data_IF_697692445041
#
_entry.id   IF_697692445041
#
_cell.length_a   1.000
_cell.length_b   1.000
_cell.length_c   1.000
_cell.angle_alpha   90.00
_cell.angle_beta   90.00
_cell.angle_gamma   90.00
#
_symmetry.space_group_name_H-M   'P 1'
#
loop_
_entity.id
_entity.type
_entity.pdbx_description
1 polymer ?
#
# COMPACT_ATOMS: atom_id res chain seq x y z
N UNK A 1 -3.41 -4.44 8.97
CA UNK A 1 -2.63 -3.57 8.03
C UNK A 1 -3.26 -3.90 6.61
N UNK A 2 -3.70 -2.74 5.55
CA UNK A 2 -4.84 -3.27 4.68
C UNK A 2 -4.13 -4.26 3.29
N UNK A 3 -4.55 -4.46 2.51
CA UNK A 3 -4.01 -5.04 1.18
C UNK A 3 -4.12 -4.24 -0.03
N UNK A 4 -3.37 -3.92 -1.00
CA UNK A 4 -3.54 -3.25 -2.22
C UNK A 4 -2.67 -4.64 -3.46
N UNK A 5 -3.65 -4.78 -4.50
CA UNK A 5 -3.45 -5.40 -5.51
C UNK A 5 -3.70 -4.84 -6.77
N UNK A 6 -2.95 -4.06 -7.72
CA UNK A 6 -3.25 -3.34 -9.20
C UNK A 6 -2.83 -4.16 -10.17
N UNK A 7 -3.35 -4.48 -11.70
CA UNK A 7 -3.22 -4.86 -12.81
C UNK A 7 -3.63 -4.17 -14.23
N UNK A 8 -2.43 -4.44 -15.20
CA UNK A 8 -2.68 -3.85 -16.20
C UNK A 8 -1.92 -5.43 -17.22
N UNK A 9 -3.15 -6.00 -18.43
CA UNK A 9 -2.30 -6.79 -18.72
C UNK A 9 -3.60 -6.94 -19.97
N UNK A 10 -2.49 -7.90 -20.74
CA UNK A 10 -3.59 -8.31 -22.28
C UNK A 10 -4.37 -9.83 -21.92
N UNK A 11 -4.35 -10.43 -21.10
CA UNK A 11 -5.25 -11.62 -20.23
C UNK A 11 -5.95 -10.88 -19.11
N UNK A 12 -7.06 -12.14 -19.23
CA UNK A 12 -7.83 -11.78 -17.44
C UNK A 12 -7.24 -12.00 -16.12
N UNK A 13 -7.38 -10.97 -15.62
CA UNK A 13 -6.21 -10.65 -14.14
C UNK A 13 -6.98 -11.04 -13.29
N UNK A 14 -8.36 -10.82 -13.31
CA UNK A 14 -9.12 -10.90 -11.83
C UNK A 14 -8.76 -12.42 -10.84
N UNK A 15 -8.46 -13.63 -11.53
CA UNK A 15 -8.01 -14.36 -10.75
C UNK A 15 -6.68 -14.39 -10.04
N UNK A 16 -6.09 -12.86 -10.22
CA UNK A 16 -4.57 -12.80 -9.89
C UNK A 16 -4.63 -11.58 -9.00
N UNK A 17 -5.87 -10.74 -9.28
CA UNK A 17 -6.48 -9.75 -8.15
C UNK A 17 -6.66 -10.19 -6.70
N UNK A 18 -7.77 -11.49 -7.02
CA UNK A 18 -8.21 -12.32 -6.01
C UNK A 18 -7.39 -13.43 -5.13
N UNK A 19 -6.46 -13.85 -5.67
CA UNK A 19 -4.82 -14.86 -5.34
C UNK A 19 -4.25 -13.80 -4.70
N UNK A 20 -4.11 -12.66 -4.78
CA UNK A 20 -3.14 -11.78 -4.47
C UNK A 20 -4.05 -11.30 -2.99
N UNK A 21 -5.22 -10.95 -3.23
CA UNK A 21 -6.02 -10.33 -1.86
C UNK A 21 -5.82 -11.49 -0.74
N UNK A 22 -6.01 -12.93 -1.22
CA UNK A 22 -6.23 -14.05 -0.20
C UNK A 22 -4.54 -13.95 0.31
N UNK A 23 -3.33 -14.06 -0.65
CA UNK A 23 -2.41 -13.84 0.30
C UNK A 23 -2.17 -12.78 1.51
N UNK A 24 -2.98 -11.67 1.41
CA UNK A 24 -2.87 -10.64 1.91
C UNK A 24 -3.85 -10.82 2.94
N UNK A 25 -4.96 -11.53 2.68
CA UNK A 25 -6.16 -11.64 3.92
C UNK A 25 -5.47 -11.61 5.51
N UNK A 26 -4.65 -11.94 5.97
CA UNK A 26 -4.15 -12.29 7.29
C UNK A 26 -3.63 -10.91 7.68
N UNK A 27 -3.46 -9.62 7.13
CA UNK A 27 -3.12 -7.91 7.15
C UNK A 27 -4.75 -7.55 7.82
N UNK A 28 -5.81 -8.14 6.81
CA UNK A 28 -7.04 -7.16 7.15
C UNK A 28 -8.12 -8.01 6.53
N UNK A 29 -8.87 -8.41 7.13
CA UNK A 29 -10.54 -9.13 6.55
C UNK A 29 -12.12 -8.81 7.38
N UNK A 30 -12.04 -6.86 7.60
CA UNK A 30 -13.07 -6.56 7.82
C UNK A 30 -13.95 -6.42 6.46
N UNK A 31 -13.39 -5.74 5.26
CA UNK A 31 -14.28 -6.19 4.40
C UNK A 31 -12.67 -6.43 2.86
N UNK A 32 -13.33 -6.76 2.06
CA UNK A 32 -12.21 -6.96 0.75
C UNK A 32 -13.25 -6.37 -0.85
N UNK A 33 -12.67 -5.95 -1.66
CA UNK A 33 -13.53 -5.76 -3.12
C UNK A 33 -12.37 -5.58 -4.13
N UNK A 34 -12.74 -5.85 -5.77
CA UNK A 34 -12.01 -5.47 -6.83
C UNK A 34 -13.34 -4.69 -7.32
N UNK A 35 -12.79 -3.59 -8.32
CA UNK A 35 -12.88 -2.89 -9.21
C UNK A 35 -12.31 -3.15 -10.38
N UNK A 36 -12.58 -3.33 -12.15
CA UNK A 36 -12.30 -4.00 -13.27
C UNK A 36 -12.81 -2.59 -14.10
N UNK A 37 -11.92 -2.52 -15.25
CA UNK A 37 -12.14 -2.02 -16.36
C UNK A 37 -12.85 -2.58 -17.61
N UNK A 38 -14.26 -2.81 -17.74
CA UNK A 38 -15.16 -3.54 -19.04
C UNK A 38 -14.38 -3.74 -19.98
N UNK A 39 -14.46 -2.26 -20.24
CA UNK A 39 -13.73 -2.42 -22.14
C UNK A 39 -12.08 -2.83 -22.05
N UNK A 40 -11.48 -3.38 -21.29
CA UNK A 40 -9.78 -3.59 -21.52
C UNK A 40 -9.75 -4.98 -22.10
N UNK A 41 -10.23 -5.69 -22.42
CA UNK A 41 -10.75 -6.81 -23.15
C UNK A 41 -11.07 -6.66 -24.72
N UNK A 42 -11.91 -6.07 -24.37
CA UNK A 42 -13.34 -6.01 -25.75
C UNK A 42 -13.23 -4.59 -27.04
N UNK A 43 -12.40 -3.62 -26.02
CA UNK A 43 -11.88 -2.11 -27.13
C UNK A 43 -13.60 -1.95 -27.36
N UNK A 44 -14.47 -2.09 -26.41
CA UNK A 44 -16.01 -1.31 -26.85
C UNK A 44 -15.96 -0.74 -25.76
N UNK A 45 -17.20 0.29 -25.61
CA UNK A 45 -16.84 1.54 -24.77
C UNK A 45 -17.85 0.48 -23.48
N UNK A 46 -16.64 0.50 -22.34
CA UNK A 46 -17.37 0.12 -21.00
C UNK A 46 -17.15 1.11 -20.24
N UNK A 47 -17.79 0.22 -18.98
CA UNK A 47 -17.72 1.08 -17.86
C UNK A 47 -16.77 0.57 -16.44
N UNK A 48 -16.79 1.12 -15.58
CA UNK A 48 -16.06 0.21 -14.48
C UNK A 48 -17.23 -0.64 -13.61
N UNK A 49 -16.94 -1.46 -13.04
CA UNK A 49 -17.64 -2.56 -12.53
C UNK A 49 -16.69 -3.10 -10.98
N UNK A 50 -17.31 -3.43 -9.68
CA UNK A 50 -16.97 -3.49 -8.86
C UNK A 50 -17.81 -4.53 -8.05
N UNK A 51 -17.53 -5.55 -7.46
CA UNK A 51 -17.49 -6.26 -6.59
C UNK A 51 -17.25 -6.13 -5.11
N UNK A 52 -17.77 -5.99 -3.73
CA UNK A 52 -17.31 -5.92 -2.21
C UNK A 52 -18.34 -6.29 -1.39
N UNK A 53 -17.51 -6.58 -0.48
CA UNK A 53 -17.97 -8.23 0.71
C UNK A 53 -17.18 -7.16 1.87
N UNK A 54 -18.08 -7.37 3.05
CA UNK A 54 -17.71 -7.56 4.38
C UNK A 54 -17.23 -8.80 5.14
N UNK A 55 -17.15 -9.74 4.07
CA UNK A 55 -16.53 -10.83 4.77
C UNK A 55 -15.36 -11.30 3.97
N UNK A 56 -15.24 -12.62 4.07
CA UNK A 56 -13.87 -13.14 3.72
C UNK A 56 -13.42 -13.22 2.15
N UNK A 57 -12.43 -12.89 1.60
CA UNK A 57 -12.34 -12.94 0.18
C UNK A 57 -12.51 -14.16 -0.83
N UNK A 58 -12.89 -15.33 0.18
CA UNK A 58 -13.82 -16.24 -0.73
C UNK A 58 -14.93 -15.90 -1.09
N UNK A 59 -16.03 -15.48 0.02
CA UNK A 59 -17.28 -15.25 -0.63
C UNK A 59 -17.09 -13.79 -1.61
N UNK A 60 -16.24 -13.18 -1.85
CA UNK A 60 -15.56 -12.38 -2.73
C UNK A 60 -15.74 -12.66 -3.97
N UNK A 61 -15.06 -14.02 -3.93
CA UNK A 61 -14.64 -14.85 -5.05
C UNK A 61 -16.17 -15.37 -6.00
N UNK A 62 -16.84 -16.26 -4.47
CA UNK A 62 -18.28 -16.28 -5.19
C UNK A 62 -19.21 -15.81 -6.04
N UNK A 63 -19.18 -14.07 -5.55
CA UNK A 63 -19.84 -13.10 -6.35
C UNK A 63 -19.33 -12.66 -7.75
N UNK A 64 -17.65 -12.62 -7.93
CA UNK A 64 -17.22 -12.10 -9.11
C UNK A 64 -17.69 -13.43 -10.13
N UNK A 65 -17.23 -14.53 -9.68
CA UNK A 65 -17.78 -15.80 -10.44
C UNK A 65 -19.19 -15.48 -11.09
N UNK A 66 -20.18 -15.35 -10.06
CA UNK A 66 -21.68 -14.84 -10.55
C UNK A 66 -22.01 -13.91 -11.15
N UNK A 67 -21.03 -12.76 -10.77
CA UNK A 67 -21.08 -11.70 -11.85
C UNK A 67 -20.09 -11.64 -12.98
N UNK A 68 -19.63 -12.70 -13.59
CA UNK A 68 -18.75 -13.06 -14.54
C UNK A 68 -17.63 -11.84 -14.71
N UNK A 69 -16.92 -11.22 -13.63
CA UNK A 69 -16.54 -10.33 -14.03
C UNK A 69 -14.64 -11.14 -14.74
N UNK A 70 -14.90 -10.36 -15.51
CA UNK A 70 -13.00 -10.59 -16.34
C UNK A 70 -12.98 -9.14 -16.86
N UNK A 71 -11.45 -9.30 -16.87
CA UNK A 71 -10.74 -7.79 -17.37
C UNK A 71 -9.18 -7.98 -17.42
N UNK A 72 -8.70 -6.88 -17.98
CA UNK A 72 -7.32 -6.81 -18.27
C UNK A 72 -6.57 -5.86 -17.15
N UNK A 73 -7.50 -4.89 -16.90
CA UNK A 73 -7.36 -4.17 -16.08
C UNK A 73 -8.08 -3.80 -14.77
N UNK A 74 -7.25 -3.85 -13.49
CA UNK A 74 -8.61 -3.59 -11.96
C UNK A 74 -7.31 -3.58 -11.08
N UNK A 75 -8.12 -3.61 -10.23
CA UNK A 75 -7.50 -3.03 -8.72
C UNK A 75 -8.08 -3.85 -7.32
N UNK A 76 -7.66 -4.45 -6.64
CA UNK A 76 -8.55 -5.02 -5.42
C UNK A 76 -7.92 -4.86 -3.78
N UNK A 77 -8.41 -5.30 -3.05
CA UNK A 77 -8.37 -4.55 -1.55
C UNK A 77 -8.87 -5.23 -0.73
N UNK A 78 -8.00 -5.57 0.41
CA UNK A 78 -8.04 -6.00 1.88
C UNK A 78 -8.06 -4.90 3.11
N UNK A 79 -9.26 -4.76 3.54
CA UNK A 79 -9.48 -3.54 4.56
C UNK A 79 -9.09 -4.05 6.14
N UNK A 80 -8.38 -3.22 6.58
CA UNK A 80 -8.66 -3.23 7.75
C UNK A 80 -9.59 -1.62 8.10
N UNK A 81 -10.19 -1.79 9.31
CA UNK A 81 -11.30 -0.20 9.24
C UNK A 81 -10.43 0.30 10.50
N UNK A 82 -9.99 1.77 9.81
CA UNK A 82 -9.70 3.00 10.46
C UNK A 82 -10.48 4.07 10.59
N UNK A 83 -11.23 4.11 9.65
CA UNK A 83 -12.26 5.18 9.11
C UNK A 83 -13.47 4.87 9.27
N UNK A 84 -14.58 5.01 9.39
CA UNK A 84 -16.05 4.49 9.36
C UNK A 84 -16.20 2.46 9.36
N UNK A 85 -17.04 2.22 10.08
CA UNK A 85 -17.86 1.28 10.51
C UNK A 85 -17.37 -0.28 9.21
N UNK A 86 -17.02 -1.51 9.93
CA UNK A 86 -17.02 -2.60 8.53
C UNK A 86 -18.35 -2.58 8.35
N UNK A 87 -18.64 -2.44 6.50
CA UNK A 87 -20.18 -2.05 5.78
C UNK A 87 -19.30 -1.61 4.74
N UNK A 88 -20.27 -2.80 3.83
CA UNK A 88 -20.04 -2.69 2.29
C UNK A 88 -19.89 -1.36 1.93
N UNK A 89 -20.33 0.65 1.97
CA UNK A 89 -20.77 1.19 1.65
C UNK A 89 -19.06 1.82 2.19
N UNK A 90 -18.22 1.15 2.80
CA UNK A 90 -17.41 1.50 3.37
C UNK A 90 -15.98 0.84 2.72
N UNK A 91 -16.24 -0.34 2.10
CA UNK A 91 -15.40 -1.46 1.78
C UNK A 91 -14.70 -0.79 0.66
N UNK A 92 -13.67 -0.69 0.01
CA UNK A 92 -12.71 -0.09 -0.85
C UNK A 92 -13.16 -1.47 -2.36
N UNK A 93 -12.69 -1.31 -3.14
CA UNK A 93 -12.57 0.03 -3.95
C UNK A 93 -13.85 0.72 -3.83
N UNK A 94 -13.45 2.48 -3.83
CA UNK A 94 -14.39 3.50 -4.20
C UNK A 94 -14.35 3.84 -5.83
N UNK A 95 -15.94 4.71 -5.78
CA UNK A 95 -15.92 5.18 -7.47
C UNK A 95 -16.17 6.64 -7.01
N UNK A 96 -15.71 7.43 -7.87
CA UNK A 96 -16.45 8.59 -7.78
C UNK A 96 -17.19 8.85 -9.44
N UNK A 97 -18.46 8.78 -8.99
CA UNK A 97 -19.52 9.29 -10.24
C UNK A 97 -19.65 10.95 -11.23
N UNK A 98 -18.36 11.47 -10.60
CA UNK A 98 -18.37 12.61 -10.64
C UNK A 98 -19.59 13.69 -9.76
N UNK A 99 -19.44 14.94 -9.97
CA UNK A 99 -20.47 16.13 -9.38
C UNK A 99 -21.93 15.20 -9.59
N UNK A 100 -22.93 15.82 -8.53
CA UNK A 100 -24.43 15.16 -9.25
C UNK A 100 -25.22 15.05 -7.79
N UNK A 101 -26.49 15.04 -8.09
CA UNK A 101 -26.94 14.68 -6.83
C UNK A 101 -27.43 12.91 -6.29
N UNK A 102 -27.86 12.50 -5.13
CA UNK A 102 -27.87 11.12 -4.96
C UNK A 102 -28.73 10.41 -6.26
N UNK A 103 -29.62 11.17 -6.04
CA UNK A 103 -31.09 10.47 -7.38
C UNK A 103 -29.84 10.54 -8.83
N UNK A 104 -29.06 11.05 -8.87
CA UNK A 104 -28.57 11.24 -10.33
C UNK A 104 -26.98 9.95 -10.18
N UNK A 105 -26.99 9.41 -8.50
CA UNK A 105 -25.66 8.46 -8.48
C UNK A 105 -26.06 7.39 -8.60
N UNK A 106 -27.67 6.97 -8.33
CA UNK A 106 -28.18 5.55 -8.07
C UNK A 106 -28.04 4.73 -9.70
N UNK A 107 -27.30 4.03 -9.82
CA UNK A 107 -27.25 3.73 -10.86
C UNK A 107 -25.66 4.00 -11.77
N UNK A 108 -25.30 5.25 -11.51
CA UNK A 108 -24.29 5.61 -12.71
C UNK A 108 -22.97 5.25 -12.82
N UNK A 109 -22.44 4.65 -13.40
CA UNK A 109 -21.27 3.81 -13.29
C UNK A 109 -19.87 4.76 -12.99
N UNK A 110 -18.94 4.67 -12.15
CA UNK A 110 -18.30 5.28 -11.85
C UNK A 110 -17.45 5.99 -12.93
N UNK A 111 -16.31 7.18 -12.62
CA UNK A 111 -15.54 7.59 -13.56
C UNK A 111 -14.29 7.19 -13.12
N UNK A 112 -13.96 7.21 -12.00
CA UNK A 112 -12.43 7.32 -11.20
C UNK A 112 -12.67 5.72 -10.21
N UNK A 113 -12.04 5.17 -10.50
CA UNK A 113 -11.92 3.75 -9.55
C UNK A 113 -10.71 3.65 -8.57
N UNK A 114 -10.53 3.32 -7.51
CA UNK A 114 -9.25 3.91 -6.20
C UNK A 114 -9.33 3.21 -5.25
N UNK A 115 -8.36 2.53 -4.96
CA UNK A 115 -7.82 1.80 -3.16
C UNK A 115 -6.80 2.63 -2.56
N UNK A 116 -6.91 2.27 -1.42
CA UNK A 116 -6.03 3.28 -0.22
C UNK A 116 -5.39 2.33 0.77
N UNK A 117 -4.41 2.38 0.73
CA UNK A 117 -3.60 2.33 2.77
C UNK A 117 -3.25 3.12 2.92
N UNK A 118 -3.71 3.91 4.23
CA UNK A 118 -2.89 4.11 4.72
C UNK A 118 -4.35 5.44 5.65
N UNK A 119 -4.06 6.62 5.99
CA UNK A 119 -5.08 7.70 6.55
C UNK A 119 -4.55 9.00 5.85
N UNK A 120 -5.50 10.33 5.49
CA UNK A 120 -5.34 11.11 4.72
C UNK A 120 -6.01 12.09 6.18
N UNK A 121 -5.11 13.01 6.57
CA UNK A 121 -5.25 13.68 7.72
C UNK A 121 -6.28 14.87 7.85
N UNK A 122 -6.11 15.48 6.71
CA UNK A 122 -7.24 16.66 5.94
C UNK A 122 -8.10 16.37 5.15
N UNK A 123 -8.75 15.07 5.32
CA UNK A 123 -9.89 14.33 4.60
C UNK A 123 -11.11 15.44 4.29
N UNK A 124 -11.29 15.97 5.83
CA UNK A 124 -12.53 16.51 6.37
C UNK A 124 -12.38 17.78 5.39
N UNK A 125 -11.38 18.65 5.39
CA UNK A 125 -10.99 19.78 4.47
C UNK A 125 -11.72 19.85 2.82
N UNK A 126 -10.60 18.49 2.65
CA UNK A 126 -10.97 18.17 1.34
C UNK A 126 -12.46 18.09 1.03
N UNK A 127 -13.48 17.10 1.90
CA UNK A 127 -14.34 16.59 1.94
C UNK A 127 -15.42 17.85 1.68
N UNK A 128 -15.12 19.05 2.64
CA UNK A 128 -16.22 20.13 2.26
C UNK A 128 -15.95 20.77 0.97
N UNK A 129 -14.29 20.84 0.26
CA UNK A 129 -13.97 21.87 -1.10
C UNK A 129 -15.18 20.94 -1.80
N UNK A 130 -15.07 19.30 -1.91
CA UNK A 130 -15.28 18.63 -2.81
C UNK A 130 -17.19 18.86 -2.60
N UNK A 131 -17.52 19.03 -1.93
CA UNK A 131 -19.06 18.94 -1.54
C UNK A 131 -19.33 20.53 -1.83
N UNK A 132 -18.49 21.60 -1.98
CA UNK A 132 -18.75 22.54 -2.58
C UNK A 132 -19.11 22.66 -3.90
N UNK A 133 -18.20 21.67 -4.71
CA UNK A 133 -18.23 21.55 -6.07
C UNK A 133 -19.63 20.56 -6.19
N UNK A 134 -20.08 19.91 -5.43
CA UNK A 134 -21.39 19.55 -6.17
C UNK A 134 -20.88 17.78 -5.74
N UNK A 135 -20.05 17.48 -5.17
CA UNK A 135 -19.84 16.11 -5.16
C UNK A 135 -20.29 15.08 -4.04
N UNK A 136 -21.00 14.22 -3.96
CA UNK A 136 -22.04 13.57 -2.90
C UNK A 136 -21.17 12.21 -2.48
N UNK A 137 -21.18 12.38 -0.82
CA UNK A 137 -19.95 11.07 -0.18
C UNK A 137 -21.57 9.90 -0.20
N UNK A 138 -20.88 8.81 -0.59
CA UNK A 138 -21.81 7.39 0.18
C UNK A 138 -21.05 6.82 1.49
N UNK A 139 -19.89 7.15 1.61
CA UNK A 139 -19.15 6.42 2.81
C UNK A 139 -18.28 7.50 3.37
N UNK A 140 -17.92 7.26 4.66
CA UNK A 140 -17.38 7.54 5.98
C UNK A 140 -15.99 7.79 5.83
N UNK A 141 -15.10 6.82 4.61
CA UNK A 141 -13.46 6.90 4.27
C UNK A 141 -12.89 8.14 3.79
N UNK A 142 -11.73 8.46 4.35
CA UNK A 142 -10.88 9.23 4.01
C UNK A 142 -10.50 9.12 2.09
N UNK A 143 -10.71 7.48 1.89
CA UNK A 143 -10.36 6.84 0.44
C UNK A 143 -11.72 7.67 -0.69
N UNK A 144 -12.62 8.00 -0.10
CA UNK A 144 -13.77 8.28 -1.22
C UNK A 144 -13.32 9.60 -1.38
N UNK A 145 -12.80 10.21 -0.62
CA UNK A 145 -12.36 12.32 -0.49
C UNK A 145 -10.82 11.90 -1.80
N UNK A 146 -10.23 11.16 -1.90
CA UNK A 146 -9.11 10.93 -2.45
C UNK A 146 -9.66 10.77 -4.25
N UNK A 147 -10.78 9.40 -4.28
CA UNK A 147 -11.53 9.08 -5.23
C UNK A 147 -12.05 10.46 -6.05
N UNK A 148 -12.52 11.42 -5.07
CA UNK A 148 -13.47 12.36 -6.03
C UNK A 148 -12.36 13.53 -6.12
N UNK A 149 -11.73 13.72 -5.52
CA UNK A 149 -9.98 14.45 -5.57
C UNK A 149 -9.75 14.39 -7.04
N UNK A 150 -9.22 12.84 -7.31
CA UNK A 150 -8.89 12.79 -8.61
C UNK A 150 -9.95 13.22 -9.93
N UNK A 151 -11.05 13.01 -9.35
CA UNK A 151 -12.39 12.95 -10.65
C UNK A 151 -12.40 14.26 -10.82
N UNK A 152 -11.90 14.74 -9.94
CA UNK A 152 -12.42 16.84 -9.53
C UNK A 152 -11.42 17.09 -10.38
N UNK A 153 -10.06 17.13 -10.38
CA UNK A 153 -9.04 17.66 -11.14
C UNK A 153 -8.31 16.45 -12.54
N UNK A 154 -9.00 15.65 -13.05
CA UNK A 154 -8.86 15.18 -14.25
C UNK A 154 -9.17 15.46 -15.37
N UNK A 155 -8.56 15.96 -16.65
CA UNK A 155 -8.61 16.57 -17.55
C UNK A 155 -8.02 16.13 -18.71
N UNK A 156 -8.23 14.57 -19.04
CA UNK A 156 -7.89 13.83 -19.60
C UNK A 156 -6.22 12.90 -19.72
N UNK A 157 -5.95 12.95 -18.61
CA UNK A 157 -4.59 12.43 -18.09
C UNK A 157 -4.29 11.65 -16.27
N UNK A 158 -5.00 10.67 -16.41
CA UNK A 158 -4.75 9.92 -15.27
C UNK A 158 -3.75 10.25 -14.37
N UNK A 159 -2.59 10.34 -14.54
CA UNK A 159 -1.22 10.30 -14.32
C UNK A 159 -1.41 11.80 -13.60
N UNK A 160 -1.16 12.90 -14.50
CA UNK A 160 -1.58 14.18 -13.79
C UNK A 160 -2.30 14.18 -13.21
N UNK A 161 -3.54 13.73 -13.32
CA UNK A 161 -4.42 14.16 -12.13
C UNK A 161 -4.26 13.54 -10.56
N UNK A 162 -3.57 12.04 -10.84
CA UNK A 162 -3.26 11.72 -9.36
C UNK A 162 -1.72 12.65 -9.06
N UNK A 163 -0.95 13.16 -9.75
CA UNK A 163 0.08 13.57 -9.70
C UNK A 163 -0.50 15.44 -8.66
N UNK A 164 -1.36 15.75 -9.49
CA UNK A 164 -2.25 17.26 -9.04
C UNK A 164 -2.76 16.54 -7.53
N UNK A 165 -3.44 15.48 -7.35
CA UNK A 165 -3.92 14.79 -6.32
C UNK A 165 -3.24 14.57 -5.07
N UNK A 166 -1.99 14.35 -5.27
CA UNK A 166 -1.64 13.94 -4.04
C UNK A 166 -0.67 15.19 -3.34
N UNK A 167 -0.20 16.02 -4.39
CA UNK A 167 0.41 17.26 -3.75
C UNK A 167 -0.48 18.47 -2.71
N UNK A 168 -2.04 17.50 -2.83
CA UNK A 168 -3.20 18.46 -1.80
C UNK A 168 -3.32 17.33 -0.75
N UNK A 169 -2.43 16.08 -0.71
CA UNK A 169 -3.04 15.30 0.49
C UNK A 169 -1.82 15.31 1.39
N UNK A 170 -2.45 15.15 2.82
CA UNK A 170 -1.32 15.10 4.13
C UNK A 170 -1.39 14.06 4.81
N UNK A 171 -0.69 13.22 4.89
CA UNK A 171 -0.85 11.97 5.74
C UNK A 171 0.18 10.39 5.16
N UNK A 172 -0.26 9.57 5.56
CA UNK A 172 0.39 8.60 5.47
C UNK A 172 -0.65 7.77 3.64
N UNK A 173 -0.54 7.57 2.59
CA UNK A 173 -1.19 6.84 1.44
C UNK A 173 0.19 5.69 0.67
N UNK A 174 -0.59 4.43 -0.10
CA UNK A 174 -0.48 4.05 -1.01
C UNK A 174 -1.84 4.14 -1.58
N UNK A 175 -1.87 4.11 -2.59
CA UNK A 175 -3.44 4.45 -3.57
C UNK A 175 -2.55 3.19 -5.30
N UNK A 176 -3.93 2.82 -5.99
CA UNK A 176 -3.69 2.39 -6.95
C UNK A 176 -5.26 3.10 -7.32
N UNK A 177 -5.35 3.50 -8.72
CA UNK A 177 -6.32 4.37 -9.50
C UNK A 177 -6.50 3.71 -11.30
N UNK A 178 -7.44 4.09 -11.46
CA UNK A 178 -8.03 4.01 -12.41
C UNK A 178 -8.91 5.09 -13.29
N UNK A 179 -9.22 4.93 -14.58
CA UNK A 179 -10.14 5.86 -15.17
C UNK A 179 -10.95 5.37 -16.24
N UNK A 180 -11.99 5.51 -16.38
CA UNK A 180 -12.93 5.13 -17.69
C UNK A 180 -12.52 5.25 -18.76
N UNK A 181 -11.74 6.44 -18.55
CA UNK A 181 -11.60 6.85 -20.34
C UNK A 181 -10.38 6.48 -20.65
N UNK A 182 -9.43 5.26 -19.92
CA UNK A 182 -8.65 4.65 -19.75
C UNK A 182 -7.89 3.75 -20.01
N UNK A 183 -8.67 2.49 -20.50
CA UNK A 183 -8.89 1.31 -19.74
C UNK A 183 -7.68 0.15 -19.73
N UNK A 184 -6.30 0.92 -20.01
CA UNK A 184 -5.02 -0.52 -19.79
C UNK A 184 -4.31 0.72 -19.10
N UNK A 185 -4.65 1.30 -18.15
CA UNK A 185 -3.74 1.79 -16.97
C UNK A 185 -4.23 1.84 -16.07
N UNK A 186 -3.11 1.91 -14.92
CA UNK A 186 -3.54 1.75 -13.32
C UNK A 186 -2.43 2.76 -13.16
N UNK A 187 -2.87 3.90 -12.37
CA UNK A 187 -1.44 4.53 -11.47
C UNK A 187 -1.77 4.54 -10.01
N UNK A 188 -0.30 4.64 -10.04
CA UNK A 188 -0.17 4.33 -8.21
C UNK A 188 0.45 5.55 -8.02
N UNK A 189 0.53 5.91 -6.20
CA UNK A 189 1.29 6.85 -5.86
C UNK A 189 1.52 6.61 -4.18
N UNK A 190 2.94 6.70 -3.69
CA UNK A 190 2.99 6.26 -2.28
C UNK A 190 3.21 7.32 -1.42
N UNK A 191 3.01 7.85 -0.24
CA UNK A 191 4.14 8.30 0.72
C UNK A 191 3.41 7.60 2.03
N UNK A 192 4.73 6.93 2.99
CA UNK A 192 4.40 6.43 4.63
C UNK A 192 4.13 4.98 3.73
N UNK A 193 3.06 4.75 3.20
CA UNK A 193 2.64 3.38 3.44
C UNK A 193 3.12 2.65 2.11
N UNK A 194 3.59 1.44 2.12
CA UNK A 194 4.34 0.64 1.18
C UNK A 194 3.40 0.08 -0.22
N UNK A 195 4.19 0.71 -1.12
CA UNK A 195 3.72 0.10 -2.79
C UNK A 195 5.03 0.02 -3.55
N UNK A 196 4.51 -1.58 -4.33
CA UNK A 196 6.09 -2.29 -5.39
C UNK A 196 5.26 -1.98 -6.27
N UNK A 197 6.35 -2.13 -7.12
CA UNK A 197 5.70 -2.35 -9.07
C UNK A 197 6.10 -3.71 -9.21
N UNK A 198 5.28 -4.86 -9.42
CA UNK A 198 5.77 -6.47 -10.24
C UNK A 198 5.97 -5.45 -11.77
N UNK A 199 6.97 -6.35 -12.32
CA UNK A 199 7.13 -6.17 -14.05
C UNK A 199 7.00 -7.75 -14.27
N UNK A 200 5.81 -7.87 -15.07
CA UNK A 200 5.68 -9.02 -15.99
C UNK A 200 6.35 -9.37 -16.69
N UNK A 201 6.83 -10.69 -17.04
CA UNK A 201 7.62 -11.65 -18.08
C UNK A 201 6.91 -12.03 -19.41
N UNK A 202 5.57 -11.82 -19.03
CA UNK A 202 4.73 -12.56 -20.02
C UNK A 202 3.24 -11.49 -20.18
N UNK A 203 2.70 -11.66 -21.47
CA UNK A 203 1.30 -11.22 -21.17
C UNK A 203 1.51 -9.08 -21.51
N UNK A 204 2.43 -8.70 -21.59
CA UNK A 204 2.79 -7.44 -21.88
C UNK A 204 1.84 -6.30 -20.38
N UNK A 205 2.04 -7.45 -19.29
CA UNK A 205 1.37 -7.48 -18.06
C UNK A 205 2.68 -6.74 -16.84
N UNK A 206 1.92 -5.63 -16.15
CA UNK A 206 2.42 -4.92 -14.78
C UNK A 206 1.39 -4.64 -13.74
N UNK A 207 1.98 -4.65 -12.69
CA UNK A 207 1.10 -4.78 -10.85
C UNK A 207 1.50 -4.24 -10.13
N UNK A 208 0.82 -3.79 -9.28
CA UNK A 208 1.07 -3.01 -8.18
C UNK A 208 0.08 -3.68 -7.17
N UNK A 209 1.43 -3.96 -6.14
CA UNK A 209 1.01 -4.16 -4.59
C UNK A 209 1.45 -3.55 -3.47
N UNK A 210 0.77 -4.00 -2.73
CA UNK A 210 1.39 -3.33 -0.84
C UNK A 210 1.99 -4.21 -0.80
N UNK A 211 2.23 -5.31 -1.08
CA UNK A 211 3.57 -6.57 -0.35
C UNK A 211 3.98 -7.49 -1.47
N UNK A 212 5.29 -8.34 -2.01
CA UNK A 212 5.60 -8.64 -2.59
C UNK A 212 5.09 -10.12 -2.59
N UNK A 213 4.30 -10.64 -1.45
CA UNK A 213 3.50 -11.84 -1.72
C UNK A 213 2.47 -12.29 -1.92
N UNK A 214 1.75 -10.70 -2.34
CA UNK A 214 0.78 -10.51 -3.24
C UNK A 214 0.78 -11.21 -4.87
N UNK A 215 1.93 -11.09 -5.18
CA UNK A 215 2.70 -11.37 -6.30
C UNK A 215 3.02 -12.76 -6.27
N UNK A 216 3.49 -13.47 -5.42
CA UNK A 216 3.89 -14.66 -5.65
C UNK A 216 3.32 -15.72 -6.72
N UNK A 217 3.82 -15.91 -7.19
CA UNK A 217 3.69 -16.91 -8.35
C UNK A 217 3.07 -16.31 -9.79
N UNK A 218 3.39 -15.07 -9.75
CA UNK A 218 3.07 -14.20 -10.61
C UNK A 218 3.94 -13.30 -11.54
N UNK A 219 5.43 -13.08 -10.85
CA UNK A 219 6.26 -12.31 -10.81
C UNK A 219 7.28 -12.03 -9.72
N UNK A 220 8.53 -12.65 -10.02
CA UNK A 220 9.78 -12.14 -8.87
C UNK A 220 10.44 -11.07 -9.22
N UNK A 221 9.67 -10.15 -10.21
CA UNK A 221 10.74 -8.92 -10.61
C UNK A 221 9.93 -7.66 -10.05
N UNK A 222 10.86 -7.74 -8.88
CA UNK A 222 9.94 -6.62 -7.90
C UNK A 222 11.06 -5.05 -8.32
N UNK A 223 10.18 -3.96 -8.42
CA UNK A 223 10.58 -2.37 -7.64
C UNK A 223 10.08 -2.23 -7.01
N UNK A 224 10.53 -1.74 -5.74
CA UNK A 224 10.78 -1.08 -4.41
C UNK A 224 10.30 0.55 -4.95
N UNK A 225 9.21 1.28 -4.96
CA UNK A 225 9.00 2.34 -5.13
C UNK A 225 9.57 2.91 -3.44
N UNK A 226 9.79 4.08 -4.15
CA UNK A 226 10.72 5.23 -2.56
C UNK A 226 9.61 6.14 -1.94
N UNK A 227 9.48 7.32 -1.38
CA UNK A 227 8.85 7.88 -0.74
C UNK A 227 8.67 9.12 -1.65
N UNK A 228 7.20 9.01 -2.34
CA UNK A 228 6.80 10.31 -2.95
C UNK A 228 6.93 9.57 -4.36
N UNK A 229 7.20 8.88 -4.76
CA UNK A 229 7.44 7.84 -6.34
C UNK A 229 5.76 8.03 -6.18
N UNK A 230 5.54 8.28 -7.69
CA UNK A 230 4.15 7.99 -8.58
C UNK A 230 4.83 6.79 -9.34
N UNK A 231 3.75 6.54 -10.31
CA UNK A 231 4.15 5.20 -10.79
C UNK A 231 3.30 5.19 -11.85
N UNK A 232 3.76 4.76 -12.90
CA UNK A 232 2.41 4.84 -14.31
C UNK A 232 2.40 2.94 -14.54
N UNK A 233 1.24 2.31 -14.93
CA UNK A 233 1.04 0.90 -15.56
C UNK A 233 0.52 1.06 -16.52
N UNK A 234 1.07 0.93 -17.84
CA UNK A 234 0.31 0.60 -19.26
C UNK A 234 0.86 -1.35 -19.39
N UNK A 235 0.00 -1.67 -20.74
CA UNK A 235 0.35 -2.82 -21.16
C UNK A 235 1.65 -2.25 -21.74
N UNK A 236 2.93 -3.64 -21.16
CA UNK A 236 4.13 -3.53 -21.57
C UNK A 236 5.00 -2.69 -21.58
N UNK A 237 3.83 -1.77 -20.50
CA UNK A 237 5.58 -0.32 -20.06
C UNK A 237 4.82 0.16 -18.94
N UNK A 238 6.22 0.40 -18.51
CA UNK A 238 5.56 1.59 -17.11
C UNK A 238 6.49 3.01 -16.64
N UNK A 239 6.33 3.66 -16.26
CA UNK A 239 7.19 4.82 -15.54
C UNK A 239 7.05 5.64 -14.07
N UNK A 240 8.26 6.02 -14.02
CA UNK A 240 8.10 6.65 -12.13
C UNK A 240 8.72 8.05 -12.69
N UNK A 241 8.13 8.54 -11.51
CA UNK A 241 8.74 9.95 -10.53
C UNK A 241 8.53 9.93 -9.78
N UNK A 242 9.46 10.39 -9.06
CA UNK A 242 9.87 10.86 -7.79
C UNK A 242 9.69 12.15 -7.05
N UNK A 243 8.97 12.50 -6.01
CA UNK A 243 9.08 13.74 -5.25
C UNK A 243 9.13 14.92 -5.91
N UNK A 244 10.17 14.81 -6.91
CA UNK A 244 10.14 16.41 -7.31
C UNK A 244 9.68 15.87 -9.26
N UNK A 245 8.59 15.18 -9.31
CA UNK A 245 8.42 15.44 -10.89
C UNK A 245 9.17 14.94 -11.66
N UNK A 246 10.92 14.44 -11.64
CA UNK A 246 11.39 13.90 -12.39
C UNK A 246 11.21 11.87 -12.63
N UNK A 247 11.68 11.70 -13.75
CA UNK A 247 11.61 10.60 -14.14
C UNK A 247 12.61 9.76 -14.06
N UNK A 248 12.55 8.53 -13.44
CA UNK A 248 13.84 7.87 -12.63
C UNK A 248 13.50 7.02 -12.77
N UNK A 249 14.96 5.83 -12.85
CA UNK A 249 14.73 4.47 -13.11
C UNK A 249 14.82 3.66 -11.61
N UNK A 250 13.89 2.57 -11.18
CA UNK A 250 14.35 2.01 -9.84
C UNK A 250 14.44 0.56 -10.19
N UNK A 251 15.94 -0.04 -9.48
CA UNK A 251 16.29 -1.20 -9.43
C UNK A 251 15.06 -2.24 -9.48
N UNK A 252 15.22 -3.09 -10.37
CA UNK A 252 14.59 -4.60 -10.62
C UNK A 252 15.11 -5.11 -9.96
N UNK A 253 14.53 -6.24 -8.29
CA UNK A 253 15.41 -6.92 -7.34
C UNK A 253 14.42 -8.08 -7.68
N UNK A 254 15.25 -9.47 -8.44
CA UNK A 254 14.55 -10.55 -7.91
C UNK A 254 13.90 -11.27 -6.71
N UNK A 255 12.94 -11.29 -5.91
CA UNK A 255 12.25 -11.45 -4.74
C UNK A 255 11.24 -12.86 -5.09
N UNK A 256 11.80 -14.20 -4.81
CA UNK A 256 11.64 -15.41 -4.49
C UNK A 256 10.35 -15.31 -3.33
N UNK A 257 9.22 -14.78 -3.20
CA UNK A 257 8.49 -14.85 -2.45
C UNK A 257 7.90 -16.34 -2.40
N UNK A 258 7.96 -16.69 -1.41
CA UNK A 258 7.35 -18.08 -1.31
C UNK A 258 5.82 -19.08 -1.73
N UNK A 259 5.43 -19.50 -2.53
CA UNK A 259 3.69 -19.22 -2.62
C UNK A 259 3.16 -19.90 -1.24
N UNK A 260 4.35 -20.63 -0.72
CA UNK A 260 4.07 -21.72 0.42
C UNK A 260 4.02 -20.09 1.82
N UNK A 261 4.48 -19.24 2.06
CA UNK A 261 4.38 -18.61 3.19
C UNK A 261 3.19 -18.06 3.55
N UNK A 262 2.26 -17.61 2.49
CA UNK A 262 1.23 -17.21 2.88
C UNK A 262 0.13 -18.87 2.80
N UNK A 263 0.67 -19.48 3.28
CA UNK A 263 -0.21 -20.44 3.32
C UNK A 263 -0.57 -21.16 4.94
N UNK A 264 -1.69 -21.58 5.43
CA UNK A 264 -1.68 -21.95 7.01
C UNK A 264 -0.78 -22.78 7.27
N UNK A 265 -0.47 -24.29 6.20
CA UNK A 265 0.29 -25.03 6.39
C UNK A 265 -0.89 -26.17 7.68
N UNK A 266 0.22 -27.06 8.67
CA UNK A 266 -0.03 -27.86 9.21
C UNK A 266 -0.97 -26.55 10.72
N UNK A 267 -0.99 -25.74 10.48
CA UNK A 267 -1.25 -25.17 11.43
C UNK A 267 -2.62 -24.50 11.81
N UNK A 268 -3.22 -24.28 12.86
CA UNK A 268 -4.79 -23.41 13.02
C UNK A 268 -4.92 -22.21 12.81
N UNK A 269 -3.84 -21.60 13.05
CA UNK A 269 -3.72 -19.86 12.99
C UNK A 269 -2.69 -19.35 12.35
N UNK A 270 -2.41 -18.66 11.94
CA UNK A 270 -1.32 -18.10 11.22
C UNK A 270 -0.31 -17.29 12.25
N UNK A 271 -0.74 -16.74 13.35
CA UNK A 271 0.14 -16.79 14.81
C UNK A 271 0.81 -17.64 15.16
N UNK A 272 0.06 -19.02 15.08
CA UNK A 272 0.56 -20.34 15.56
C UNK A 272 1.89 -20.39 14.81
N UNK A 273 1.67 -20.05 13.36
CA UNK A 273 2.52 -20.86 11.87
C UNK A 273 3.36 -19.96 12.09
N UNK A 274 3.76 -18.82 12.50
CA UNK A 274 4.29 -17.80 12.59
C UNK A 274 5.51 -18.10 14.25
N UNK A 275 4.82 -18.00 15.22
CA UNK A 275 5.92 -18.88 16.27
C UNK A 275 6.76 -19.75 15.97
N UNK A 276 6.08 -20.69 15.33
CA UNK A 276 6.75 -22.22 15.11
C UNK A 276 7.99 -22.00 14.05
N UNK A 277 7.74 -20.60 13.05
CA UNK A 277 8.57 -20.66 12.03
C UNK A 277 9.91 -19.29 12.27
N UNK A 278 9.50 -18.69 13.76
CA UNK A 278 11.15 -17.71 14.08
C UNK A 278 11.95 -18.50 14.06
N UNK A 279 12.49 -19.11 14.18
CA UNK A 279 13.80 -19.53 14.35
C UNK A 279 14.33 -19.76 12.62
N UNK A 280 13.50 -20.11 11.66
CA UNK A 280 13.77 -20.00 10.40
C UNK A 280 13.83 -18.61 9.81
N UNK A 281 12.82 -17.72 10.11
CA UNK A 281 13.07 -16.33 9.62
C UNK A 281 13.89 -15.55 10.66
N UNK A 282 14.68 -15.81 11.40
CA UNK A 282 15.75 -15.41 12.15
C UNK A 282 17.12 -15.73 11.34
N UNK A 283 17.12 -17.01 10.71
CA UNK A 283 18.07 -17.58 10.48
C UNK A 283 18.07 -16.91 8.43
N UNK A 284 16.97 -16.60 7.94
CA UNK A 284 16.78 -16.61 6.85
C UNK A 284 17.30 -15.12 6.37
N UNK A 285 16.86 -13.91 7.59
CA UNK A 285 17.49 -12.62 7.87
C UNK A 285 18.61 -12.46 7.96
N UNK A 286 19.36 -13.38 9.13
CA UNK A 286 21.36 -13.29 9.09
C UNK A 286 21.61 -14.02 8.05
N UNK A 287 20.91 -14.74 6.66
CA UNK A 287 21.45 -14.88 5.78
C UNK A 287 22.68 -14.00 5.21
N UNK A 288 23.74 -14.30 4.74
CA UNK A 288 25.16 -13.15 4.44
C UNK A 288 25.12 -12.14 5.29
N UNK A 289 24.85 -12.28 6.74
CA UNK A 289 25.58 -11.86 7.76
C UNK A 289 26.76 -12.28 8.41
N UNK A 290 27.64 -12.11 7.92
CA UNK A 290 28.88 -12.67 9.03
C UNK A 290 29.00 -12.50 10.07
N UNK A 291 29.04 -11.32 10.26
CA UNK A 291 29.22 -9.92 11.55
C UNK A 291 27.90 -8.87 11.63
N UNK A 292 27.57 -8.93 12.57
CA UNK A 292 26.71 -7.36 12.63
C UNK A 292 27.60 -6.24 12.91
N UNK A 293 28.34 -5.52 12.92
CA UNK A 293 28.91 -4.11 12.23
C UNK A 293 28.43 -2.96 12.21
N UNK A 294 29.02 -2.19 12.32
CA UNK A 294 28.29 -0.77 12.06
C UNK A 294 27.74 -0.54 10.77
N UNK A 295 29.08 -0.81 9.48
CA UNK A 295 29.16 -1.16 8.39
C UNK A 295 27.88 -1.30 7.77
N UNK A 296 27.29 -2.24 8.41
CA UNK A 296 25.45 -2.68 7.84
C UNK A 296 24.81 -1.30 7.79
N UNK A 297 24.73 -0.39 8.74
CA UNK A 297 24.16 0.50 8.88
C UNK A 297 24.43 2.17 8.28
N UNK A 298 25.62 1.89 7.20
CA UNK A 298 26.01 2.71 6.14
C UNK A 298 25.19 2.90 5.11
N UNK A 299 24.27 4.52 4.81
CA UNK A 299 24.01 4.96 3.86
C UNK A 299 22.37 5.09 4.10
N UNK A 300 22.24 4.80 5.78
CA UNK A 300 20.51 5.27 6.41
C UNK A 300 20.52 6.55 5.76
N UNK A 301 21.85 7.70 5.83
CA UNK A 301 21.34 9.08 5.79
C UNK A 301 21.22 10.11 4.91
N UNK A 302 20.98 9.19 3.57
CA UNK A 302 20.44 9.62 2.07
C UNK A 302 21.81 10.69 1.62
N UNK A 303 22.81 11.09 2.44
CA UNK A 303 23.63 12.39 1.93
C UNK A 303 24.86 11.46 1.35
N UNK A 304 25.66 12.15 0.55
CA UNK A 304 26.55 11.91 -0.45
C UNK A 304 27.70 12.00 0.92
N UNK A 305 27.66 12.78 1.93
CA UNK A 305 29.26 13.34 2.81
C UNK A 305 28.84 12.01 4.00
N UNK A 306 29.39 10.67 3.65
CA UNK A 306 29.78 9.80 4.82
C UNK A 306 29.88 10.19 6.27
N UNK A 307 28.80 10.33 7.18
CA UNK A 307 29.46 10.25 8.27
C UNK A 307 28.97 8.71 8.57
N UNK A 308 30.20 7.78 8.50
CA UNK A 308 30.05 6.75 8.78
C UNK A 308 29.07 6.35 10.22
N UNK A 309 28.52 5.27 9.89
CA UNK A 309 27.75 4.50 10.59
C UNK A 309 28.47 4.19 12.23
N UNK A 310 29.83 3.90 12.43
CA UNK A 310 30.63 3.94 13.03
C UNK A 310 30.70 5.34 14.28
N UNK A 311 30.97 6.20 13.74
CA UNK A 311 30.99 7.28 14.07
C UNK A 311 30.18 8.08 14.64
N UNK A 312 28.79 7.70 14.66
CA UNK A 312 27.15 8.23 14.84
C UNK A 312 27.27 7.22 16.27
N UNK A 313 27.62 6.01 16.36
CA UNK A 313 27.05 4.76 16.78
C UNK A 313 28.10 5.33 18.44
N UNK A 314 29.17 6.04 18.08
CA UNK A 314 30.14 6.38 19.21
C UNK A 314 29.79 7.99 19.76
N UNK A 315 28.86 8.74 18.94
CA UNK A 315 28.61 10.27 19.59
C UNK A 315 27.12 9.90 19.98
N UNK A 316 26.11 8.85 20.25
CA UNK A 316 25.13 8.98 20.82
C UNK A 316 24.91 8.98 22.52
N UNK A 317 24.45 9.22 22.97
CA UNK A 317 24.78 8.92 24.37
C UNK A 317 23.23 8.62 24.62
N UNK A 318 22.07 8.11 24.39
CA UNK A 318 20.98 7.65 24.76
C UNK A 318 20.10 6.89 23.04
N UNK A 319 18.86 5.76 23.24
CA UNK A 319 18.19 5.55 22.47
C UNK A 319 17.08 5.75 22.43
N UNK A 320 16.56 5.88 21.64
CA UNK A 320 15.02 5.94 21.45
C UNK A 320 14.19 5.01 20.37
N UNK A 321 13.20 3.67 20.88
CA UNK A 321 12.87 3.13 20.30
C UNK A 321 11.31 3.70 20.07
N UNK A 322 11.19 3.48 18.47
CA UNK A 322 9.51 4.10 18.05
C UNK A 322 8.95 2.76 17.77
N UNK A 323 7.69 2.13 17.95
CA UNK A 323 7.37 0.78 17.71
C UNK A 323 5.53 1.26 18.23
N UNK A 324 4.94 -0.11 17.73
CA UNK A 324 3.18 -0.39 17.60
C UNK A 324 3.35 -2.24 17.62
N UNK A 325 2.50 -2.11 18.51
CA UNK A 325 1.99 -3.73 18.87
C UNK A 325 3.36 -4.75 19.05
N UNK A 326 3.36 -5.76 18.53
CA UNK A 326 4.60 -6.80 18.94
C UNK A 326 5.64 -6.19 18.58
N UNK A 327 6.56 -5.35 17.69
CA UNK A 327 7.36 -4.82 17.68
C UNK A 327 7.48 -3.70 18.52
N UNK A 328 6.88 -2.64 19.31
CA UNK A 328 6.98 -2.38 20.41
C UNK A 328 7.53 -3.18 21.70
N UNK A 329 6.82 -4.59 22.12
CA UNK A 329 7.12 -5.33 22.88
C UNK A 329 8.77 -5.62 22.75
N UNK A 330 8.67 -5.72 21.34
CA UNK A 330 10.24 -6.34 21.17
C UNK A 330 11.35 -5.45 21.72
N UNK A 331 11.16 -3.48 21.29
CA UNK A 331 11.62 -2.63 22.08
C UNK A 331 11.74 -2.79 23.01
N UNK A 332 10.85 -3.27 23.98
CA UNK A 332 11.09 -3.21 25.05
C UNK A 332 11.86 -4.02 26.20
N UNK A 333 11.68 -5.20 24.94
CA UNK A 333 12.95 -6.32 25.61
C UNK A 333 14.55 -5.74 25.32
N UNK A 334 14.68 -4.79 23.74
CA UNK A 334 16.23 -4.43 23.23
C UNK A 334 16.39 -3.72 24.61
N UNK A 335 15.44 -2.72 24.93
CA UNK A 335 15.87 -1.76 26.03
C UNK A 335 16.32 -2.36 27.11
N UNK A 336 16.20 -3.39 27.88
CA UNK A 336 17.15 -3.94 28.84
C UNK A 336 18.78 -4.66 28.66
N UNK A 337 18.74 -4.98 27.27
CA UNK A 337 20.20 -4.79 26.41
C UNK A 337 20.62 -3.88 26.84
N UNK A 338 20.55 -2.69 25.82
CA UNK A 338 20.95 -1.43 25.53
C UNK A 338 21.73 -0.89 26.72
N UNK A 339 20.57 -1.30 27.87
CA UNK A 339 20.81 -0.28 28.94
C UNK A 339 22.14 -1.37 30.07
N UNK A 340 21.85 -2.70 30.04
CA UNK A 340 23.11 -3.95 30.51
C UNK A 340 23.85 -3.88 29.89
N UNK A 341 24.13 -4.21 28.26
CA UNK A 341 25.33 -4.41 27.86
C UNK A 341 25.94 -3.37 27.22
N UNK A 342 25.40 -2.68 26.50
CA UNK A 342 26.04 -0.92 25.97
C UNK A 342 26.29 0.32 27.14
N UNK A 343 25.44 -0.02 28.01
CA UNK A 343 25.56 0.99 28.73
C UNK A 343 24.80 2.68 28.42
N UNK A 344 23.65 2.50 27.69
CA UNK A 344 23.41 3.38 27.03
C UNK A 344 21.68 3.47 27.30
N UNK A 345 20.73 4.40 27.90
CA UNK A 345 19.80 4.65 28.60
C UNK A 345 18.74 4.56 26.79
N UNK A 346 17.79 3.90 27.35
CA UNK A 346 17.12 3.65 26.20
C UNK A 346 15.58 3.98 26.69
N UNK A 347 15.03 4.53 25.89
CA UNK A 347 13.41 4.84 26.14
C UNK A 347 12.22 4.29 24.62
N UNK A 348 11.52 3.02 25.40
CA UNK A 348 10.70 3.02 24.60
C UNK A 348 8.93 3.21 24.08
N UNK A 349 8.88 3.99 23.14
CA UNK A 349 7.29 4.37 23.18
C UNK A 349 6.41 4.17 21.96
N UNK A 350 5.10 4.25 22.49
CA UNK A 350 4.40 3.90 20.90
C UNK A 350 4.31 5.12 19.78
N UNK A 351 4.64 4.16 18.45
CA UNK A 351 5.01 5.45 17.78
C UNK A 351 3.69 6.35 17.24
N UNK A 352 2.75 5.74 17.49
CA UNK A 352 1.04 7.03 17.29
C UNK A 352 1.44 7.78 18.05
N UNK A 353 1.45 7.53 19.36
CA UNK A 353 1.63 8.77 20.63
C UNK A 353 2.58 9.34 20.30
N UNK A 354 3.74 9.10 20.12
CA UNK A 354 4.89 10.06 19.94
C UNK A 354 4.84 11.10 18.58
N UNK A 355 3.97 10.20 17.67
CA UNK A 355 3.71 11.41 16.08
C UNK A 355 2.76 12.47 17.01
N UNK A 356 2.29 12.34 18.04
CA UNK A 356 0.88 13.34 18.19
C UNK A 356 1.00 14.25 19.11
N UNK A 357 2.17 13.79 19.94
CA UNK A 357 3.09 14.49 21.28
C UNK A 357 3.63 15.76 20.76
N UNK A 358 4.07 16.79 21.50
CA UNK A 358 5.49 17.89 21.00
C UNK A 358 6.54 17.05 21.61
N UNK A 359 7.62 16.97 21.00
CA UNK A 359 8.44 16.36 21.45
C UNK A 359 9.49 17.35 21.47
N UNK A 360 10.63 17.02 22.16
CA UNK A 360 12.40 17.47 22.27
C UNK A 360 13.07 16.79 21.43
N UNK A 361 13.25 17.02 20.43
CA UNK A 361 14.68 16.45 19.30
C UNK A 361 16.35 16.26 20.35
N UNK A 362 16.60 15.37 20.65
CA UNK A 362 18.04 15.91 20.82
C UNK A 362 18.97 15.36 20.12
N UNK A 363 19.70 15.80 19.53
CA UNK A 363 20.80 14.93 18.56
C UNK A 363 21.72 14.35 18.74
N UNK A 364 21.81 13.71 19.98
CA UNK A 364 22.66 12.40 20.67
C UNK A 364 21.59 11.25 20.68
N UNK A 365 20.47 11.35 20.23
CA UNK A 365 19.46 10.47 20.42
C UNK A 365 19.52 9.37 19.02
N UNK A 366 19.79 8.22 19.00
CA UNK A 366 19.65 7.41 18.04
C UNK A 366 18.04 6.91 18.00
N UNK A 367 17.47 7.40 16.85
CA UNK A 367 15.96 6.81 16.46
C UNK A 367 16.22 5.35 16.01
N UNK A 368 15.40 4.58 16.25
CA UNK A 368 15.31 3.02 15.96
C UNK A 368 14.03 3.29 16.01
N UNK A 369 13.17 3.05 14.39
CA UNK A 369 11.61 3.08 14.09
C UNK A 369 11.58 1.32 13.99
N UNK A 370 10.64 0.82 14.32
CA UNK A 370 10.38 -0.87 14.18
C UNK A 370 9.09 -0.57 13.63
N UNK A 371 8.72 -0.97 12.48
CA UNK A 371 7.41 -1.11 11.63
C UNK A 371 7.12 -2.37 11.00
#
# INVERSE_FOLDING_TARGET
>A
MCGIVGAVSDRNIVPILVQGLQRLEYRGYDSCGVAIHEASLSRTQGGLKRARSTSRVSELMTQIETDHLESGTGIAHTRWATHGAPAVHNAHPHFSPGPGNLDSLNGKPGRVALVHNGIIENHDELRAKLQAKGYVFSSQTDTEVIAHWVDSVYDGDLFEAVKRTVQELKGAYAIAVFHKDEPQRVVGARAGSPLILGVGTSHHENFLASDAMALAGVTDQIVYLEEGDLVDIQLGKYWIEDRLHQRVARPVKTVHAHSGAAELGPYRHYMQKEIFEQPRAIADTLEGVEHIVPELFDGLNGSANSDNAYKVFKEIDKVLILACGTSYYSGCVAKYWLESVAQIPCQVEIASEYRYRDSVPDPKTLVVTIT
#
